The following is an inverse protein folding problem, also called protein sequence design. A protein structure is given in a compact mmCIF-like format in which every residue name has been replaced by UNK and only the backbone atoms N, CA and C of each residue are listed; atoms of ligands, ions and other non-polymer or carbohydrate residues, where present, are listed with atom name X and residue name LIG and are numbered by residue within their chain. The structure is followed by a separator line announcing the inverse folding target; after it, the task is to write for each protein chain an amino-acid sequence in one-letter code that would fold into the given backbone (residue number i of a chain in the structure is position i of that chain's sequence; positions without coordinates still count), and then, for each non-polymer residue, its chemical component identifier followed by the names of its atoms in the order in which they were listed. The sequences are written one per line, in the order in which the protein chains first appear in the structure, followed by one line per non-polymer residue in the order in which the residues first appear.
data_IF_714726259800
#
_entry.id   IF_714726259800
#
_cell.length_a   1.000
_cell.length_b   1.000
_cell.length_c   1.000
_cell.angle_alpha   90.00
_cell.angle_beta   90.00
_cell.angle_gamma   90.00
#
_symmetry.space_group_name_H-M   'P 1'
#
loop_
_entity.id
_entity.type
_entity.pdbx_description
1 polymer ?
#
# COMPACT_ATOMS: atom_id res chain seq x y z
N UNK A 1 58.23 36.72 17.30
CA UNK A 1 58.01 35.72 16.44
C UNK A 1 58.82 34.24 16.66
N UNK A 2 58.25 33.78 17.61
CA UNK A 2 58.30 32.10 17.62
C UNK A 2 57.28 31.61 18.27
N UNK A 3 56.75 30.83 17.47
CA UNK A 3 55.22 29.84 17.93
C UNK A 3 55.93 28.50 19.02
N UNK A 4 55.79 28.25 20.16
CA UNK A 4 55.84 26.93 20.79
C UNK A 4 54.64 26.30 20.31
N UNK A 5 54.65 25.49 19.75
CA UNK A 5 53.53 24.53 19.33
C UNK A 5 54.02 22.80 20.26
N UNK A 6 53.04 22.66 21.34
CA UNK A 6 53.58 21.14 21.70
C UNK A 6 53.14 20.15 21.22
N UNK A 7 53.63 18.90 21.06
CA UNK A 7 53.03 17.70 20.43
C UNK A 7 52.46 16.73 21.41
N UNK A 8 51.12 16.65 20.52
CA UNK A 8 50.04 15.76 21.48
C UNK A 8 50.66 14.75 21.13
N UNK A 9 50.75 13.55 22.38
CA UNK A 9 51.29 12.27 21.86
C UNK A 9 49.78 11.63 21.20
N UNK A 10 50.08 10.96 20.54
CA UNK A 10 48.99 9.67 19.69
C UNK A 10 49.27 8.35 20.23
N UNK A 11 48.33 8.40 21.29
CA UNK A 11 48.28 6.75 21.57
C UNK A 11 47.46 5.63 20.76
N UNK A 12 48.24 4.87 19.70
CA UNK A 12 47.60 3.89 19.01
C UNK A 12 47.16 2.96 19.50
N UNK A 13 45.74 2.74 19.73
CA UNK A 13 45.48 1.49 20.45
C UNK A 13 45.43 0.41 19.28
N UNK A 14 45.92 -0.86 19.39
CA UNK A 14 46.24 -1.88 18.26
C UNK A 14 44.55 -2.75 18.45
N UNK A 15 43.48 -2.42 18.02
CA UNK A 15 42.56 -3.24 17.97
C UNK A 15 42.81 -4.66 16.98
N UNK A 16 42.16 -5.51 17.73
CA UNK A 16 42.60 -7.08 16.85
C UNK A 16 41.04 -7.21 16.54
N UNK A 17 40.65 -6.98 15.02
CA UNK A 17 39.61 -7.49 14.99
C UNK A 17 39.53 -9.00 13.80
N UNK A 18 38.69 -9.79 15.06
CA UNK A 18 38.57 -11.56 14.53
C UNK A 18 37.52 -11.27 13.40
N UNK A 19 38.10 -11.41 12.35
CA UNK A 19 37.45 -11.86 11.17
C UNK A 19 36.68 -13.01 11.35
N UNK A 20 35.21 -13.12 12.13
CA UNK A 20 34.51 -14.07 11.85
C UNK A 20 34.01 -14.31 10.49
N UNK A 21 34.47 -15.44 9.68
CA UNK A 21 34.33 -15.69 8.52
C UNK A 21 33.07 -16.45 8.74
N UNK A 22 31.44 -16.36 8.79
CA UNK A 22 30.61 -17.66 9.13
C UNK A 22 30.76 -18.09 7.70
N UNK A 23 30.25 -19.48 7.56
CA UNK A 23 30.30 -20.14 6.29
C UNK A 23 29.19 -19.65 5.26
N UNK A 24 29.56 -19.39 4.21
CA UNK A 24 28.65 -18.95 3.01
C UNK A 24 28.14 -20.36 2.35
N UNK A 25 27.02 -20.08 3.16
CA UNK A 25 25.87 -22.06 2.31
C UNK A 25 25.25 -21.25 0.91
N UNK A 26 26.59 -21.40 0.37
CA UNK A 26 25.82 -21.83 -1.11
C UNK A 26 24.88 -23.07 -1.31
N UNK A 27 23.55 -22.79 -1.12
CA UNK A 27 22.40 -23.74 -1.60
C UNK A 27 22.27 -23.51 -2.99
N UNK A 28 21.99 -24.76 -3.43
CA UNK A 28 21.98 -25.32 -4.69
C UNK A 28 20.55 -24.79 -5.13
N UNK A 29 20.43 -24.32 -6.49
CA UNK A 29 19.29 -23.56 -6.74
C UNK A 29 18.76 -25.13 -8.16
N UNK A 30 17.27 -25.17 -7.31
CA UNK A 30 16.66 -26.21 -8.12
C UNK A 30 15.39 -25.45 -9.27
N UNK A 31 16.02 -25.76 -10.50
CA UNK A 31 15.05 -25.71 -11.39
C UNK A 31 13.90 -26.33 -12.47
N UNK A 32 12.76 -26.28 -12.86
CA UNK A 32 11.75 -26.56 -13.06
C UNK A 32 12.19 -27.26 -14.30
N UNK A 33 11.77 -28.55 -14.85
CA UNK A 33 12.50 -29.08 -16.25
C UNK A 33 11.04 -28.81 -17.11
N UNK A 34 11.36 -28.88 -18.44
CA UNK A 34 10.36 -28.45 -19.16
C UNK A 34 9.77 -29.95 -19.39
N UNK A 35 8.16 -30.19 -19.74
CA UNK A 35 7.44 -29.30 -19.86
C UNK A 35 6.98 -28.56 -18.05
N UNK A 36 7.28 -29.09 -17.28
CA UNK A 36 7.24 -28.91 -15.83
C UNK A 36 6.11 -30.12 -15.45
N UNK A 37 5.38 -29.79 -14.60
CA UNK A 37 4.19 -30.49 -13.38
C UNK A 37 3.90 -30.21 -12.37
N UNK A 38 3.65 -30.99 -11.51
CA UNK A 38 3.25 -30.88 -9.84
C UNK A 38 4.67 -30.46 -8.85
N UNK A 39 4.79 -29.79 -8.36
CA UNK A 39 5.68 -29.45 -7.08
C UNK A 39 5.95 -30.46 -6.31
N UNK A 40 5.50 -31.43 -6.28
CA UNK A 40 6.22 -32.63 -5.43
C UNK A 40 6.31 -33.98 -6.30
N UNK A 41 5.94 -33.41 -7.82
CA UNK A 41 6.61 -35.14 -8.61
C UNK A 41 8.53 -34.43 -9.10
N UNK A 42 9.22 -35.55 -8.60
CA UNK A 42 10.68 -35.43 -8.96
C UNK A 42 11.12 -35.11 -10.54
N UNK A 43 9.60 -35.77 -11.24
CA UNK A 43 10.07 -35.19 -12.61
C UNK A 43 9.97 -33.97 -13.08
N UNK A 44 9.23 -32.97 -11.94
CA UNK A 44 9.01 -31.41 -12.37
C UNK A 44 10.62 -30.56 -12.18
N UNK A 45 11.52 -31.71 -11.43
CA UNK A 45 12.52 -30.57 -11.32
C UNK A 45 13.96 -31.56 -12.21
N UNK A 46 14.91 -30.62 -12.37
CA UNK A 46 16.39 -30.69 -12.94
C UNK A 46 17.14 -31.69 -12.40
N UNK A 47 17.29 -33.10 -12.21
CA UNK A 47 17.63 -33.57 -11.36
C UNK A 47 17.09 -34.65 -10.37
N UNK A 48 15.72 -34.00 -10.47
CA UNK A 48 14.51 -35.09 -9.69
C UNK A 48 14.50 -34.70 -8.16
N UNK A 49 15.23 -33.74 -8.04
CA UNK A 49 15.05 -33.14 -6.82
C UNK A 49 14.09 -32.01 -5.83
N UNK A 50 12.89 -32.58 -5.19
CA UNK A 50 11.62 -31.65 -5.29
C UNK A 50 12.66 -30.52 -3.97
N UNK A 51 11.93 -29.43 -4.90
CA UNK A 51 11.75 -28.55 -3.60
C UNK A 51 11.58 -27.99 -1.75
N UNK A 52 12.33 -28.20 -0.84
CA UNK A 52 11.80 -27.90 0.30
C UNK A 52 12.05 -26.60 0.90
N UNK A 53 11.38 -26.02 1.86
CA UNK A 53 11.58 -25.19 2.66
C UNK A 53 13.01 -24.31 2.50
N UNK A 54 14.27 -24.94 2.42
CA UNK A 54 15.10 -24.56 2.59
C UNK A 54 15.90 -23.94 0.82
N UNK A 55 15.15 -24.55 -0.01
CA UNK A 55 15.83 -24.76 -1.27
C UNK A 55 15.46 -23.07 -2.13
N UNK A 56 16.59 -22.78 -3.00
CA UNK A 56 16.21 -21.46 -3.59
C UNK A 56 15.50 -22.31 -5.43
N UNK A 57 14.32 -21.92 -5.83
CA UNK A 57 13.76 -22.26 -6.69
C UNK A 57 13.18 -21.55 -8.04
N UNK A 58 13.68 -22.08 -9.51
CA UNK A 58 14.06 -21.26 -10.24
C UNK A 58 12.45 -21.77 -11.48
N UNK A 59 11.44 -21.33 -11.92
CA UNK A 59 10.52 -21.81 -11.82
C UNK A 59 10.91 -20.98 -13.95
N UNK A 60 10.67 -22.62 -14.98
CA UNK A 60 11.16 -21.97 -16.28
C UNK A 60 10.35 -22.76 -16.58
N UNK A 61 9.18 -23.25 -16.33
CA UNK A 61 8.55 -24.27 -16.98
C UNK A 61 6.80 -24.04 -16.47
N UNK A 62 5.91 -24.74 -16.20
CA UNK A 62 4.55 -24.96 -15.97
C UNK A 62 4.55 -25.67 -14.48
N UNK A 63 4.55 -24.72 -13.48
CA UNK A 63 4.85 -25.42 -11.83
C UNK A 63 3.42 -25.33 -11.36
N UNK A 64 3.26 -26.22 -11.26
CA UNK A 64 1.63 -26.76 -10.08
C UNK A 64 1.52 -26.80 -8.91
N UNK A 65 1.64 -25.95 -7.85
CA UNK A 65 1.90 -25.84 -6.08
C UNK A 65 0.90 -27.67 -5.65
N UNK A 66 0.86 -27.88 -5.12
CA UNK A 66 0.32 -29.23 -3.90
C UNK A 66 0.68 -28.63 -2.75
N UNK A 67 -0.10 -29.63 -1.94
CA UNK A 67 -0.31 -29.28 -0.81
C UNK A 67 1.42 -29.52 -0.46
N UNK A 68 1.89 -28.24 1.10
CA UNK A 68 3.26 -28.27 1.67
C UNK A 68 3.85 -27.69 0.43
N UNK A 69 4.01 -27.28 -0.85
CA UNK A 69 4.78 -26.69 -1.39
C UNK A 69 5.54 -25.77 -0.87
N UNK A 70 6.72 -25.69 -0.58
CA UNK A 70 7.46 -24.29 0.27
C UNK A 70 9.02 -24.28 -0.71
N UNK A 71 9.54 -23.05 0.23
CA UNK A 71 10.85 -22.72 -0.45
C UNK A 71 11.49 -21.70 -0.16
N UNK A 72 12.35 -21.44 0.18
CA UNK A 72 13.63 -20.27 0.16
C UNK A 72 13.36 -19.34 -1.02
N UNK A 73 13.92 -19.13 -1.57
CA UNK A 73 13.88 -18.07 -2.55
C UNK A 73 12.76 -18.72 -4.04
N UNK A 74 12.11 -17.87 -4.60
CA UNK A 74 11.56 -18.92 -5.71
C UNK A 74 12.07 -16.75 -6.46
N UNK A 75 12.15 -17.70 -8.21
CA UNK A 75 12.39 -16.60 -8.92
C UNK A 75 11.40 -17.76 -10.00
N UNK A 76 10.64 -16.69 -10.78
CA UNK A 76 9.57 -17.39 -11.64
C UNK A 76 9.95 -16.11 -12.80
N UNK A 77 11.33 -17.13 -14.29
CA UNK A 77 11.68 -16.54 -15.14
C UNK A 77 10.60 -16.18 -16.05
N UNK A 78 10.78 -15.49 -17.38
CA UNK A 78 10.18 -15.18 -18.24
C UNK A 78 9.87 -16.36 -19.04
N UNK A 79 8.68 -16.59 -19.69
CA UNK A 79 7.89 -18.30 -19.72
C UNK A 79 7.87 -19.21 -18.79
N UNK A 80 8.48 -18.91 -17.53
CA UNK A 80 7.65 -19.56 -16.41
C UNK A 80 6.73 -19.44 -16.24
N UNK A 81 5.32 -20.21 -15.47
CA UNK A 81 4.21 -20.29 -15.50
C UNK A 81 4.33 -20.67 -13.61
N UNK A 82 3.89 -20.53 -12.85
CA UNK A 82 3.26 -20.52 -11.13
C UNK A 82 2.01 -20.62 -11.12
N UNK A 83 1.46 -21.70 -11.05
CA UNK A 83 -0.12 -21.76 -10.42
C UNK A 83 -0.30 -23.03 -9.40
N UNK A 84 -1.44 -22.60 -8.75
CA UNK A 84 -1.78 -23.87 -8.51
C UNK A 84 -2.90 -25.26 -8.87
N UNK A 85 -2.54 -26.48 -8.49
CA UNK A 85 -3.09 -27.72 -9.48
C UNK A 85 -4.91 -27.31 -9.73
N UNK A 86 -4.93 -27.52 -10.70
CA UNK A 86 -6.52 -27.56 -11.06
C UNK A 86 -7.67 -27.85 -10.10
N UNK A 87 -7.63 -29.21 -9.42
CA UNK A 87 -8.11 -29.80 -8.06
C UNK A 87 -8.73 -29.06 -7.48
N UNK A 88 -7.62 -28.14 -6.81
CA UNK A 88 -8.06 -27.14 -5.37
C UNK A 88 -7.37 -26.39 -5.28
N UNK A 89 -7.95 -25.44 -4.47
CA UNK A 89 -7.00 -23.98 -3.98
C UNK A 89 -5.71 -24.61 -2.93
N UNK A 90 -4.88 -24.09 -3.56
CA UNK A 90 -3.16 -24.52 -2.70
C UNK A 90 -2.31 -23.20 -2.26
N UNK A 91 -1.63 -23.08 -1.41
CA UNK A 91 -0.97 -22.24 -0.52
C UNK A 91 0.69 -22.37 -0.92
N UNK A 92 1.30 -21.92 -1.42
CA UNK A 92 2.62 -21.91 -1.69
C UNK A 92 3.29 -20.92 -0.29
N UNK A 93 4.28 -21.51 0.39
CA UNK A 93 5.25 -20.70 1.15
C UNK A 93 6.32 -20.69 1.13
N UNK A 94 7.03 -19.18 0.97
CA UNK A 94 8.31 -18.47 0.32
C UNK A 94 8.89 -18.50 1.84
N UNK A 95 10.04 -18.66 2.04
CA UNK A 95 10.53 -18.17 2.98
C UNK A 95 11.32 -16.82 3.28
N UNK A 96 11.59 -16.98 2.08
CA UNK A 96 13.13 -15.93 1.43
C UNK A 96 12.48 -14.89 0.39
N UNK A 97 12.80 -14.65 -0.58
CA UNK A 97 12.60 -13.62 -1.46
C UNK A 97 11.42 -14.01 -2.83
N UNK A 98 10.45 -13.18 -3.13
CA UNK A 98 9.64 -13.98 -4.71
C UNK A 98 10.25 -12.57 -5.71
N UNK A 99 10.51 -13.03 -6.64
CA UNK A 99 11.17 -12.37 -8.12
C UNK A 99 10.75 -13.07 -8.92
N UNK A 100 9.39 -12.26 -9.79
CA UNK A 100 7.92 -13.03 -10.69
C UNK A 100 8.60 -11.92 -12.16
N UNK A 101 9.16 -12.56 -12.75
CA UNK A 101 9.90 -12.14 -14.51
C UNK A 101 8.17 -12.98 -15.42
N UNK A 102 7.92 -13.65 -15.14
CA UNK A 102 6.97 -14.60 -15.84
C UNK A 102 5.75 -14.67 -15.71
N UNK A 103 4.75 -15.54 -15.43
CA UNK A 103 3.35 -15.49 -14.77
C UNK A 103 2.84 -16.46 -13.46
N UNK A 104 2.34 -15.91 -12.73
CA UNK A 104 1.77 -15.71 -11.49
C UNK A 104 0.40 -15.90 -11.55
N UNK A 105 -0.21 -17.44 -11.36
CA UNK A 105 -1.95 -17.38 -11.96
C UNK A 105 -2.30 -18.54 -11.45
N UNK A 106 -3.79 -17.70 -10.74
CA UNK A 106 -4.79 -18.98 -10.65
C UNK A 106 -4.82 -20.07 -12.01
N UNK A 107 -4.93 -21.25 -11.57
CA UNK A 107 -5.70 -22.25 -12.61
C UNK A 107 -7.29 -22.43 -12.46
N UNK A 108 -8.09 -23.51 -11.98
CA UNK A 108 -9.31 -23.54 -11.60
C UNK A 108 -9.69 -22.96 -10.59
N UNK A 109 -9.27 -23.31 -9.46
CA UNK A 109 -8.75 -22.26 -8.00
C UNK A 109 -8.01 -21.73 -7.39
N UNK A 110 -8.12 -21.01 -6.25
CA UNK A 110 -7.26 -20.06 -6.10
C UNK A 110 -5.70 -20.51 -5.65
N UNK A 111 -4.19 -19.35 -6.45
CA UNK A 111 -3.51 -20.00 -5.83
C UNK A 111 -3.41 -19.40 -4.64
N UNK A 112 -2.62 -18.96 -3.19
CA UNK A 112 -2.12 -18.27 -2.08
C UNK A 112 -0.68 -18.53 -2.05
N UNK A 113 0.04 -17.54 -2.52
CA UNK A 113 1.55 -17.03 -2.08
C UNK A 113 1.66 -16.21 -1.17
N UNK A 114 2.19 -17.24 0.27
CA UNK A 114 2.71 -16.74 1.12
C UNK A 114 4.17 -16.01 1.17
N UNK A 115 4.60 -14.83 1.60
CA UNK A 115 6.46 -14.38 1.16
C UNK A 115 6.56 -13.90 2.47
N UNK A 116 7.59 -14.48 3.15
CA UNK A 116 8.35 -13.89 4.61
C UNK A 116 9.48 -12.92 4.02
N UNK A 117 10.09 -13.21 2.34
CA UNK A 117 10.91 -12.01 2.06
C UNK A 117 10.45 -10.62 1.55
N UNK A 118 11.43 -10.17 0.68
CA UNK A 118 10.86 -9.36 -0.55
C UNK A 118 10.26 -9.76 -1.77
N UNK A 119 9.34 -9.03 -2.07
CA UNK A 119 8.53 -9.37 -3.62
C UNK A 119 9.19 -8.10 -4.28
N UNK A 120 9.22 -8.77 -5.91
CA UNK A 120 9.69 -8.09 -7.09
C UNK A 120 8.96 -8.54 -8.20
N UNK A 121 7.95 -7.66 -8.48
CA UNK A 121 6.75 -8.25 -9.37
C UNK A 121 7.34 -7.38 -11.25
N UNK A 122 7.72 -7.98 -12.01
CA UNK A 122 7.78 -7.30 -13.33
C UNK A 122 7.16 -8.34 -14.48
N UNK A 123 6.37 -9.52 -14.03
CA UNK A 123 5.71 -10.24 -14.94
C UNK A 123 4.44 -10.09 -14.50
N UNK A 124 3.13 -11.05 -15.14
CA UNK A 124 2.14 -10.79 -14.75
C UNK A 124 1.95 -11.63 -13.43
N UNK A 125 0.66 -11.15 -12.25
CA UNK A 125 0.34 -11.70 -11.41
C UNK A 125 -1.14 -11.95 -11.18
N UNK A 126 -2.08 -12.40 -11.55
CA UNK A 126 -3.54 -12.96 -11.30
C UNK A 126 -3.71 -13.95 -10.61
N UNK A 127 -3.14 -14.26 -9.31
CA UNK A 127 -3.52 -15.33 -8.29
C UNK A 127 -4.21 -14.94 -7.45
N UNK A 128 -4.46 -15.72 -6.34
CA UNK A 128 -6.24 -15.60 -5.70
C UNK A 128 -5.20 -14.55 -4.71
N UNK A 129 -4.23 -14.88 -4.07
CA UNK A 129 -4.08 -14.02 -2.52
C UNK A 129 -2.43 -13.65 -2.78
N UNK A 130 -1.78 -12.56 -2.61
CA UNK A 130 -0.45 -12.62 -2.24
C UNK A 130 0.02 -12.07 -0.56
N UNK A 131 0.32 -12.96 -0.23
CA UNK A 131 0.49 -12.45 1.31
C UNK A 131 1.60 -12.05 1.70
N UNK A 132 1.79 -11.03 2.75
CA UNK A 132 3.31 -10.64 3.24
C UNK A 132 3.26 -11.07 4.85
N UNK A 133 4.07 -12.27 5.10
CA UNK A 133 4.23 -12.67 6.39
C UNK A 133 5.02 -12.85 7.09
N UNK A 134 6.19 -12.23 6.46
CA UNK A 134 7.67 -12.02 7.21
C UNK A 134 7.45 -10.90 8.14
N UNK A 135 8.24 -10.82 9.38
CA UNK A 135 8.01 -10.39 11.12
C UNK A 135 8.78 -8.81 10.64
N UNK A 136 10.01 -9.17 9.89
CA UNK A 136 10.79 -7.73 9.35
C UNK A 136 10.32 -6.68 8.19
N UNK A 137 10.51 -5.64 7.94
CA UNK A 137 10.41 -4.96 7.01
C UNK A 137 10.03 -5.70 5.49
N UNK A 138 9.50 -5.44 4.27
CA UNK A 138 9.34 -6.07 3.27
C UNK A 138 9.28 -5.46 2.09
N UNK A 139 10.32 -5.25 1.37
CA UNK A 139 10.54 -4.45 -0.20
C UNK A 139 9.39 -4.89 -0.83
N UNK A 140 8.79 -4.48 -1.59
CA UNK A 140 7.91 -4.38 -2.62
C UNK A 140 8.24 -4.01 -3.81
N UNK A 141 8.72 -3.98 -5.19
CA UNK A 141 8.32 -3.28 -6.25
C UNK A 141 7.50 -3.94 -7.15
N UNK A 142 6.57 -3.06 -7.91
CA UNK A 142 5.85 -3.66 -9.39
C UNK A 142 6.59 -2.99 -10.49
N UNK A 143 6.51 -3.60 -11.34
CA UNK A 143 6.11 -2.47 -13.14
C UNK A 143 4.85 -3.16 -13.85
N UNK A 144 4.48 -3.69 -13.01
CA UNK A 144 2.80 -3.98 -13.52
C UNK A 144 1.32 -3.93 -12.87
N UNK A 145 0.41 -3.81 -12.88
CA UNK A 145 -0.52 -3.81 -12.57
C UNK A 145 -1.05 -5.28 -11.70
N UNK A 146 -0.81 -5.16 -9.87
CA UNK A 146 -1.33 -6.29 -9.68
C UNK A 146 -3.01 -7.03 -10.06
N UNK A 147 -3.00 -7.99 -10.22
CA UNK A 147 -4.82 -8.20 -10.65
C UNK A 147 -4.60 -9.59 -9.23
N UNK A 148 -3.86 -9.75 -8.18
CA UNK A 148 -4.93 -10.64 -7.13
C UNK A 148 -6.20 -10.32 -6.61
N UNK A 149 -6.94 -11.13 -6.24
CA UNK A 149 -7.70 -11.08 -5.78
C UNK A 149 -8.09 -10.62 -4.46
N UNK A 150 -6.73 -10.97 -3.31
CA UNK A 150 -6.36 -10.34 -2.13
C UNK A 150 -4.73 -9.69 -2.13
N UNK A 151 -4.84 -8.92 -1.78
CA UNK A 151 -3.18 -8.30 -1.33
C UNK A 151 -3.37 -8.27 0.09
N UNK A 152 -2.51 -9.01 0.92
CA UNK A 152 -2.92 -9.43 2.40
C UNK A 152 -1.05 -8.59 3.19
N UNK A 153 -1.35 -7.75 4.18
CA UNK A 153 -0.26 -8.26 5.45
C UNK A 153 -0.61 -8.43 6.47
N UNK A 154 0.09 -9.67 6.43
CA UNK A 154 -0.19 -10.26 8.30
C UNK A 154 0.48 -9.50 9.15
N UNK A 155 -0.43 -8.61 9.96
CA UNK A 155 0.41 -7.92 11.08
C UNK A 155 1.74 -8.21 11.56
N UNK A 156 2.35 -7.64 11.80
CA UNK A 156 3.45 -7.45 12.36
C UNK A 156 4.91 -6.57 13.10
N UNK A 157 5.79 -6.60 13.17
CA UNK A 157 6.59 -5.11 13.78
C UNK A 157 7.22 -4.77 12.83
N UNK A 158 7.07 -5.35 11.42
CA UNK A 158 7.44 -4.90 10.25
C UNK A 158 6.23 -4.65 9.44
N UNK A 159 6.83 -4.14 8.00
CA UNK A 159 5.78 -3.00 7.54
C UNK A 159 6.09 -3.19 5.78
N UNK A 160 5.15 -3.04 4.87
CA UNK A 160 5.62 -3.61 3.43
C UNK A 160 6.45 -1.88 3.32
N UNK A 161 7.39 -1.94 2.51
CA UNK A 161 8.45 -0.72 1.81
C UNK A 161 8.09 -0.87 0.68
N UNK A 162 6.81 0.07 -0.38
CA UNK A 162 6.72 0.42 -1.56
C UNK A 162 7.96 0.77 -1.93
N UNK A 163 8.82 0.54 -3.08
CA UNK A 163 10.20 1.24 -3.54
C UNK A 163 9.93 1.54 -5.08
N UNK A 164 8.52 0.86 -5.69
CA UNK A 164 8.20 1.77 -6.74
C UNK A 164 6.97 2.17 -6.36
N UNK A 165 6.18 2.97 -7.54
CA UNK A 165 4.74 2.67 -7.65
C UNK A 165 4.16 1.68 -7.79
N UNK A 166 2.93 1.94 -7.08
CA UNK A 166 2.20 0.65 -7.28
C UNK A 166 0.60 0.77 -7.98
N UNK A 167 0.56 -0.36 -8.60
CA UNK A 167 -1.20 -0.35 -9.45
C UNK A 167 -1.90 -1.88 -8.85
N UNK A 168 -3.24 -1.50 -8.91
CA UNK A 168 -4.25 -2.52 -8.54
C UNK A 168 -5.32 -2.32 -9.16
N UNK A 169 -5.48 -3.52 -9.73
CA UNK A 169 -6.98 -3.96 -10.55
C UNK A 169 -7.85 -4.63 -9.82
N UNK A 170 -8.82 -4.52 -9.50
CA UNK A 170 -10.09 -5.25 -8.84
C UNK A 170 -9.07 -5.81 -7.46
N UNK A 171 -8.33 -5.39 -6.58
CA UNK A 171 -7.75 -5.84 -5.46
C UNK A 171 -8.52 -5.64 -4.40
N UNK A 172 -8.62 -6.43 -3.31
CA UNK A 172 -8.78 -6.43 -1.99
C UNK A 172 -7.51 -5.73 -1.48
N UNK A 173 -7.12 -4.82 -1.41
CA UNK A 173 -5.70 -4.17 0.02
C UNK A 173 -6.61 -4.50 1.60
N UNK A 174 -6.11 -5.61 2.78
CA UNK A 174 -5.61 -5.74 3.67
C UNK A 174 -4.70 -5.48 4.06
N UNK A 175 -4.56 -4.46 5.11
CA UNK A 175 -2.99 -4.13 5.99
C UNK A 175 -3.09 -4.76 7.01
N UNK A 176 -4.30 -5.52 7.87
CA UNK A 176 -4.20 -5.81 8.99
C UNK A 176 -3.94 -5.16 10.19
N UNK A 177 -4.11 -3.68 10.29
CA UNK A 177 -3.93 -2.90 10.98
C UNK A 177 -2.73 -2.22 10.86
N UNK A 178 -1.66 -2.80 9.81
CA UNK A 178 0.14 -2.95 9.73
C UNK A 178 -0.22 -1.57 8.57
N UNK A 179 1.47 -1.43 8.19
CA UNK A 179 1.74 -0.13 7.33
C UNK A 179 1.95 -0.94 6.08
N UNK A 180 1.97 0.23 4.58
CA UNK A 180 2.25 0.19 3.41
C UNK A 180 3.04 1.39 3.30
N UNK A 181 3.96 1.76 3.53
CA UNK A 181 4.84 2.87 3.71
C UNK A 181 5.68 3.04 1.85
N UNK A 182 6.04 4.03 1.54
CA UNK A 182 5.63 4.71 -0.24
C UNK A 182 7.55 5.24 0.49
N UNK A 183 8.37 4.94 0.54
CA UNK A 183 9.92 4.93 0.71
C UNK A 183 10.36 5.99 -0.37
N UNK A 184 10.21 5.38 -1.91
CA UNK A 184 10.46 5.72 -3.09
C UNK A 184 9.44 5.68 -4.12
N UNK A 185 8.64 4.88 -4.11
CA UNK A 185 6.97 5.47 -4.88
C UNK A 185 6.55 6.21 -4.25
N UNK A 186 5.69 7.25 -5.18
CA UNK A 186 4.76 8.44 -5.36
C UNK A 186 3.76 8.49 -5.64
N UNK A 187 3.61 7.15 -6.15
CA UNK A 187 1.87 7.09 -6.32
C UNK A 187 1.29 5.52 -6.46
N UNK A 188 0.16 5.70 -5.46
CA UNK A 188 -0.99 4.33 -5.32
C UNK A 188 -1.81 4.31 -6.83
N UNK A 189 -2.64 3.72 -7.88
CA UNK A 189 -3.35 3.60 -8.20
C UNK A 189 -4.33 2.03 -8.24
N UNK A 190 -5.88 2.76 -8.17
CA UNK A 190 -6.10 1.17 -7.92
C UNK A 190 -7.83 1.25 -8.67
N UNK A 191 -7.61 0.45 -9.12
CA UNK A 191 -9.26 0.40 -10.55
C UNK A 191 -9.67 -0.86 -10.04
N UNK A 192 -10.86 -0.50 -9.34
CA UNK A 192 -12.24 -0.90 -8.41
C UNK A 192 -10.83 -2.10 -7.41
N UNK A 193 -11.85 -2.26 -6.02
CA UNK A 193 -11.19 -2.93 -5.58
C UNK A 193 -11.40 -2.68 -3.83
N UNK A 194 -10.42 -2.21 -2.72
CA UNK A 194 -10.64 -1.77 -1.71
C UNK A 194 -9.83 -1.63 -0.74
N UNK A 195 -9.28 -0.51 0.01
CA UNK A 195 -8.42 -0.16 1.00
C UNK A 195 -8.82 -0.78 2.66
N UNK A 196 -8.41 -1.61 3.32
CA UNK A 196 -9.09 -2.15 4.74
C UNK A 196 -8.00 -2.29 5.22
N UNK A 197 -8.70 -1.48 6.58
CA UNK A 197 -7.84 -2.38 7.95
C UNK A 197 -6.32 -1.61 7.88
N UNK A 198 -5.86 -0.39 8.03
CA UNK A 198 -4.54 -0.26 7.43
C UNK A 198 -3.72 1.17 7.51
N UNK A 199 -2.67 1.43 7.43
CA UNK A 199 -2.17 2.71 7.43
C UNK A 199 -1.30 2.59 6.17
N UNK A 200 -1.48 4.04 5.01
CA UNK A 200 -0.68 4.13 4.39
C UNK A 200 0.11 5.21 4.65
N UNK A 201 1.79 4.87 4.61
CA UNK A 201 2.71 6.41 5.10
C UNK A 201 3.24 6.07 4.04
N UNK A 202 3.60 7.96 4.09
CA UNK A 202 4.82 8.56 3.50
C UNK A 202 5.02 9.97 4.10
N UNK A 203 6.79 9.99 4.07
CA UNK A 203 6.87 11.64 4.85
C UNK A 203 8.17 12.07 3.89
N UNK A 204 8.23 11.11 3.12
CA UNK A 204 9.13 12.01 1.82
C UNK A 204 8.59 12.95 0.67
N UNK A 205 9.11 14.28 0.35
CA UNK A 205 8.40 14.67 -0.78
C UNK A 205 8.72 14.42 -2.12
N UNK A 206 8.18 13.96 -3.46
CA UNK A 206 6.98 15.04 -3.14
C UNK A 206 5.60 14.08 -2.68
N UNK A 207 4.56 14.60 -2.26
CA UNK A 207 3.50 13.97 -1.96
C UNK A 207 2.61 12.87 -2.84
N UNK A 208 2.18 12.26 -1.72
CA UNK A 208 1.88 11.11 -1.90
C UNK A 208 0.47 11.16 -3.16
N UNK A 209 0.15 10.64 -4.49
CA UNK A 209 -0.76 10.66 -5.36
C UNK A 209 -1.54 9.27 -4.94
N UNK A 210 -2.33 9.52 -4.95
CA UNK A 210 -3.64 8.75 -4.60
C UNK A 210 -4.77 8.94 -5.95
N UNK A 211 -4.54 7.70 -6.65
CA UNK A 211 -5.79 7.40 -8.10
C UNK A 211 -6.96 6.47 -7.41
N UNK A 212 -8.02 6.86 -7.65
CA UNK A 212 -8.99 5.27 -7.76
C UNK A 212 -9.96 5.44 -8.28
N UNK A 213 -10.51 4.74 -9.07
CA UNK A 213 -11.40 4.70 -9.75
C UNK A 213 -12.77 3.07 -9.58
N UNK A 214 -13.73 2.75 -10.69
CA UNK A 214 -14.11 1.93 -10.59
C UNK A 214 -14.75 1.42 -9.21
N UNK A 215 -15.34 2.16 -8.51
CA UNK A 215 -15.95 2.08 -6.93
C UNK A 215 -15.08 1.77 -5.85
N UNK A 216 -13.62 2.12 -5.79
CA UNK A 216 -12.94 1.54 -5.22
C UNK A 216 -13.22 2.74 -3.86
N UNK A 217 -13.15 1.70 -2.78
CA UNK A 217 -13.12 2.65 -1.32
C UNK A 217 -12.68 2.00 -0.23
N UNK A 218 -12.33 3.03 0.68
CA UNK A 218 -11.31 2.47 1.75
C UNK A 218 -12.26 2.87 3.05
N UNK A 219 -12.01 1.60 4.11
CA UNK A 219 -12.85 1.62 5.44
C UNK A 219 -11.82 1.05 6.27
N UNK A 220 -11.78 1.92 7.63
CA UNK A 220 -10.87 1.58 8.78
C UNK A 220 -9.46 2.02 8.62
N UNK A 221 -9.43 2.81 7.52
CA UNK A 221 -7.85 2.98 6.92
C UNK A 221 -7.30 4.44 6.95
N UNK A 222 -5.99 4.60 7.40
CA UNK A 222 -5.73 5.91 7.67
C UNK A 222 -4.28 6.40 6.88
N UNK A 223 -4.63 7.38 6.20
CA UNK A 223 -3.20 8.09 5.33
C UNK A 223 -2.63 9.19 6.33
N UNK A 224 -1.26 8.23 6.34
CA UNK A 224 -0.11 9.18 7.13
C UNK A 224 0.82 9.42 6.28
N UNK A 225 0.53 10.43 5.16
CA UNK A 225 1.36 11.58 4.48
C UNK A 225 1.43 12.58 4.79
N UNK A 226 2.16 13.64 4.83
CA UNK A 226 2.31 15.33 4.86
C UNK A 226 1.41 15.91 4.18
N UNK A 227 1.27 15.03 2.68
CA UNK A 227 0.32 15.70 1.54
C UNK A 227 -0.16 14.41 0.69
N UNK A 228 -1.81 14.37 0.90
CA UNK A 228 -2.33 13.24 0.05
C UNK A 228 -2.39 14.33 -0.95
N UNK A 229 -3.32 13.65 -2.31
CA UNK A 229 -3.32 13.98 -3.89
C UNK A 229 -4.47 13.15 -4.34
N UNK A 230 -5.81 13.36 -4.24
CA UNK A 230 -6.67 12.56 -4.90
C UNK A 230 -6.43 12.52 -6.01
N UNK A 231 -7.27 11.49 -6.82
CA UNK A 231 -7.56 11.78 -8.56
C UNK A 231 -8.77 10.64 -8.33
N UNK A 232 -9.26 10.53 -10.00
CA UNK A 232 -10.51 9.71 -9.75
C UNK A 232 -11.97 9.56 -8.66
N UNK A 233 -12.13 8.96 -8.63
CA UNK A 233 -13.25 9.20 -7.58
C UNK A 233 -12.97 7.71 -6.43
N UNK A 234 -12.72 8.40 -5.62
CA UNK A 234 -12.76 7.96 -3.97
C UNK A 234 -14.02 7.57 -2.92
N UNK A 235 -14.40 6.35 -2.60
CA UNK A 235 -15.53 6.21 -1.66
C UNK A 235 -15.05 5.72 -0.32
N UNK A 236 -16.11 6.79 0.58
CA UNK A 236 -15.51 6.57 1.91
C UNK A 236 -16.51 5.38 2.43
N UNK A 237 -16.05 4.53 2.74
CA UNK A 237 -16.75 2.99 3.55
C UNK A 237 -17.09 3.19 4.92
N UNK A 238 -17.72 2.85 5.90
CA UNK A 238 -17.58 3.28 7.31
C UNK A 238 -17.16 4.86 7.75
N UNK A 239 -16.81 4.88 9.35
CA UNK A 239 -16.52 6.29 9.54
C UNK A 239 -15.13 6.29 10.21
N UNK A 240 -14.60 5.15 10.29
CA UNK A 240 -13.21 5.47 11.03
C UNK A 240 -12.13 5.50 9.83
N UNK A 241 -12.26 6.44 8.80
CA UNK A 241 -11.27 6.61 7.92
C UNK A 241 -10.62 8.05 7.99
N UNK A 242 -8.99 8.18 8.53
CA UNK A 242 -8.63 9.64 8.49
C UNK A 242 -7.58 9.52 7.69
N UNK A 243 -7.32 11.09 7.09
CA UNK A 243 -5.99 11.65 6.55
C UNK A 243 -5.62 12.73 7.24
N UNK A 244 -4.15 12.08 8.36
CA UNK A 244 -3.88 12.82 9.36
C UNK A 244 -2.92 13.94 8.80
N UNK A 245 -2.97 14.28 7.99
CA UNK A 245 -2.26 15.85 7.70
C UNK A 245 -2.95 16.46 6.16
N UNK A 246 -2.22 17.19 5.09
CA UNK A 246 -3.26 18.14 4.30
C UNK A 246 -3.58 16.67 2.84
N UNK A 247 -4.99 17.46 2.52
CA UNK A 247 -5.34 16.66 1.37
C UNK A 247 -5.43 17.64 0.56
N UNK A 248 -5.27 17.68 -0.85
CA UNK A 248 -5.80 18.13 -2.04
C UNK A 248 -6.53 16.97 -3.04
N UNK A 249 -7.62 17.29 -2.99
CA UNK A 249 -8.76 16.55 -3.65
C UNK A 249 -8.80 17.36 -5.07
N UNK A 250 -8.19 16.40 -6.27
CA UNK A 250 -7.81 16.59 -7.84
C UNK A 250 -9.47 16.42 -8.43
N UNK A 251 -9.97 15.16 -7.76
CA UNK A 251 -10.93 14.38 -7.83
C UNK A 251 -12.50 14.21 -7.55
N UNK A 252 -13.29 13.17 -7.03
CA UNK A 252 -14.14 12.95 -6.77
C UNK A 252 -14.11 11.99 -5.20
N UNK A 253 -14.69 12.92 -3.60
CA UNK A 253 -14.61 12.40 -2.82
C UNK A 253 -16.08 12.55 -1.96
N UNK A 254 -16.83 11.27 -2.19
CA UNK A 254 -18.10 10.87 -2.33
C UNK A 254 -18.18 9.95 -0.57
N UNK A 255 -19.14 9.51 0.25
CA UNK A 255 -19.90 8.43 0.75
C UNK A 255 -19.83 7.28 -0.01
N UNK A 256 -19.96 5.73 0.90
CA UNK A 256 -20.45 5.12 -0.25
C UNK A 256 -21.60 5.11 -0.59
N UNK A 257 -22.63 4.59 -1.04
CA UNK A 257 -24.13 4.40 -1.49
C UNK A 257 -24.91 3.81 -0.51
N UNK A 258 -24.39 3.01 0.64
CA UNK A 258 -25.17 2.07 1.23
C UNK A 258 -25.26 2.88 2.74
N UNK A 259 -24.90 3.59 2.83
CA UNK A 259 -25.32 4.16 4.61
C UNK A 259 -24.45 5.94 4.52
N UNK A 260 -24.75 6.60 5.74
CA UNK A 260 -24.58 7.99 6.37
C UNK A 260 -22.63 7.55 6.63
N UNK A 261 -22.16 8.23 6.44
CA UNK A 261 -20.11 7.78 6.66
C UNK A 261 -19.78 9.12 7.02
N UNK A 262 -18.75 9.32 8.05
CA UNK A 262 -17.48 10.53 7.18
C UNK A 262 -16.18 10.06 7.53
N UNK A 263 -15.90 11.05 7.15
CA UNK A 263 -14.05 11.40 6.89
C UNK A 263 -13.38 12.36 7.77
N UNK A 264 -12.55 11.77 8.42
CA UNK A 264 -11.49 12.98 9.28
C UNK A 264 -10.35 13.13 8.30
N UNK A 265 -10.28 14.83 8.41
CA UNK A 265 -8.82 15.47 7.69
C UNK A 265 -8.33 16.11 9.25
N UNK A 266 -7.09 15.57 9.46
CA UNK A 266 -6.40 16.13 10.62
C UNK A 266 -5.47 17.11 10.04
N UNK A 267 -5.59 17.95 9.09
CA UNK A 267 -4.68 18.69 8.02
C UNK A 267 -5.48 19.77 7.64
N UNK A 268 -4.97 20.63 6.80
CA UNK A 268 -5.71 21.33 5.63
C UNK A 268 -6.67 20.40 4.70
N UNK A 269 -7.43 20.85 4.04
CA UNK A 269 -8.48 20.31 3.21
C UNK A 269 -8.47 21.39 1.91
N UNK A 270 -7.94 21.40 0.55
CA UNK A 270 -7.78 22.06 -0.41
C UNK A 270 -9.17 21.49 -1.07
N UNK A 271 -10.09 21.26 -1.80
CA UNK A 271 -11.03 20.79 -2.71
C UNK A 271 -10.81 21.63 -4.14
N UNK A 272 -10.22 20.84 -5.33
CA UNK A 272 -10.35 21.37 -6.30
C UNK A 272 -11.22 20.58 -7.79
N UNK A 273 -11.76 19.31 -6.82
CA UNK A 273 -12.67 18.88 -7.69
C UNK A 273 -13.77 18.20 -7.51
N UNK A 274 -14.54 17.36 -6.80
CA UNK A 274 -15.99 17.19 -6.24
C UNK A 274 -15.75 17.11 -4.52
N UNK A 275 -16.18 17.05 -3.83
CA UNK A 275 -16.72 16.36 -2.88
C UNK A 275 -18.85 16.45 -2.66
N UNK A 276 -19.19 15.30 -2.53
CA UNK A 276 -20.88 15.47 -2.69
C UNK A 276 -21.36 13.71 -1.22
N UNK A 277 -22.43 13.97 -1.40
CA UNK A 277 -22.91 12.91 -0.82
C UNK A 277 -22.58 11.40 -1.92
N UNK A 278 -22.68 10.49 -1.24
CA UNK A 278 -23.22 9.13 -1.97
C UNK A 278 -24.82 9.30 -1.97
N UNK A 279 -25.48 7.73 -2.04
CA UNK A 279 -26.91 8.07 -1.68
C UNK A 279 -27.32 8.19 -0.38
N UNK A 280 -26.63 8.27 0.54
CA UNK A 280 -27.02 8.74 2.04
C UNK A 280 -25.72 10.17 2.04
N UNK A 281 -25.87 10.79 3.51
CA UNK A 281 -25.21 11.98 4.31
C UNK A 281 -23.77 11.27 3.99
N UNK A 282 -22.96 12.00 3.74
CA UNK A 282 -21.60 12.38 3.73
C UNK A 282 -21.38 13.55 4.98
N UNK A 283 -20.16 13.32 5.70
CA UNK A 283 -19.67 14.09 6.90
C UNK A 283 -18.15 13.95 6.59
N UNK A 284 -17.75 15.34 6.51
CA UNK A 284 -16.33 15.79 6.34
C UNK A 284 -15.69 16.66 8.07
N UNK A 285 -15.12 15.96 8.84
CA UNK A 285 -14.37 16.46 9.47
C UNK A 285 -13.24 17.10 9.44
N UNK A 286 -12.75 18.39 9.59
CA UNK A 286 -11.95 19.06 9.19
C UNK A 286 -10.86 20.26 10.81
N UNK A 287 -9.99 19.68 10.60
CA UNK A 287 -9.23 20.44 11.83
C UNK A 287 -8.31 21.34 11.60
N UNK A 288 -7.83 21.40 10.53
CA UNK A 288 -6.97 22.51 9.57
C UNK A 288 -7.85 23.41 8.92
N UNK A 289 -7.12 24.40 7.89
CA UNK A 289 -7.64 25.43 7.02
C UNK A 289 -8.66 24.53 5.86
N UNK A 290 -9.39 25.26 5.53
CA UNK A 290 -9.89 24.79 4.12
C UNK A 290 -10.42 25.93 3.21
N UNK A 291 -9.88 25.58 1.73
CA UNK A 291 -9.67 26.11 1.07
C UNK A 291 -11.34 25.28 -0.31
N UNK A 292 -11.96 26.07 -0.89
CA UNK A 292 -12.84 25.50 -1.79
C UNK A 292 -12.60 26.09 -3.45
N UNK A 293 -12.55 25.08 -4.20
CA UNK A 293 -11.93 25.93 -5.53
C UNK A 293 -12.89 25.03 -6.46
N UNK A 294 -13.61 23.98 -5.85
CA UNK A 294 -14.66 22.99 -6.67
C UNK A 294 -15.90 22.99 -6.08
N UNK A 295 -16.82 21.99 -6.84
CA UNK A 295 -18.09 21.32 -6.47
C UNK A 295 -17.60 20.82 -4.60
N UNK A 296 -18.49 21.25 -3.70
CA UNK A 296 -18.66 21.28 -2.35
C UNK A 296 -20.30 21.17 -2.07
N UNK A 297 -20.52 19.60 -2.04
CA UNK A 297 -22.48 19.04 -2.33
C UNK A 297 -22.54 18.63 -0.94
N UNK A 298 -21.86 18.06 -0.05
CA UNK A 298 -22.43 16.91 1.36
C UNK A 298 -23.06 17.32 2.25
N UNK A 299 -23.45 16.50 3.10
CA UNK A 299 -24.28 16.74 3.82
C UNK A 299 -23.67 17.48 4.94
N UNK A 300 -22.36 17.55 5.82
CA UNK A 300 -22.08 18.43 6.60
C UNK A 300 -20.64 18.36 6.65
N UNK A 301 -20.00 19.91 6.52
CA UNK A 301 -18.58 20.01 6.68
C UNK A 301 -18.31 20.27 7.96
N UNK A 302 -17.78 19.85 8.62
CA UNK A 302 -17.42 20.14 9.91
C UNK A 302 -15.86 20.70 10.70
N UNK A 303 -15.76 22.13 10.81
CA UNK A 303 -14.61 22.16 11.47
C UNK A 303 -14.02 22.49 13.12
N UNK A 304 -13.50 21.14 13.13
CA UNK A 304 -12.88 20.55 14.48
C UNK A 304 -11.27 21.03 15.13
N UNK A 305 -11.16 21.87 14.41
CA UNK A 305 -9.53 22.51 14.87
C UNK A 305 -10.42 23.38 16.45
N UNK A 306 -9.07 23.10 17.24
CA UNK A 306 -9.10 24.07 18.42
C UNK A 306 -8.04 25.21 17.95
N UNK A 307 -7.45 25.53 16.81
CA UNK A 307 -6.65 26.75 16.37
C UNK A 307 -7.90 27.44 15.54
N UNK A 308 -7.52 28.86 15.07
CA UNK A 308 -8.02 29.40 13.71
C UNK A 308 -7.71 28.68 12.63
N UNK A 309 -8.80 28.53 12.25
CA UNK A 309 -9.00 27.39 10.61
C UNK A 309 -9.51 28.64 9.62
N UNK A 310 -8.66 28.77 8.53
CA UNK A 310 -8.52 30.02 7.52
C UNK A 310 -9.65 29.27 6.30
N UNK A 311 -10.46 29.98 6.09
CA UNK A 311 -11.76 29.70 5.13
C UNK A 311 -11.09 30.65 3.98
N UNK A 312 -10.88 29.92 2.60
CA UNK A 312 -10.89 30.63 1.11
C UNK A 312 -11.89 29.99 -0.17
N UNK A 313 -12.77 30.90 -0.13
CA UNK A 313 -13.82 29.89 -0.92
C UNK A 313 -13.78 30.64 -2.71
N UNK A 314 -13.20 30.09 -3.59
CA UNK A 314 -13.59 30.59 -4.87
C UNK A 314 -14.51 30.27 -5.79
N UNK A 315 -15.37 29.28 -5.22
CA UNK A 315 -16.30 28.51 -5.22
C UNK A 315 -17.33 28.59 -3.95
N UNK A 316 -18.89 28.47 -4.83
CA UNK A 316 -19.79 28.13 -3.31
C UNK A 316 -19.53 27.41 -2.89
N UNK A 317 -20.04 27.17 -1.62
CA UNK A 317 -20.09 26.14 -0.78
C UNK A 317 -21.59 25.50 -0.47
N UNK A 318 -22.42 24.54 -1.07
CA UNK A 318 -23.62 23.99 -1.34
C UNK A 318 -23.97 23.04 -0.58
N UNK A 319 -22.90 22.27 0.64
CA UNK A 319 -23.67 21.51 1.18
C UNK A 319 -24.58 22.07 2.21
N UNK A 320 -25.42 20.75 2.67
CA UNK A 320 -26.71 21.03 3.95
C UNK A 320 -26.43 21.94 5.09
N UNK A 321 -25.40 21.57 5.52
CA UNK A 321 -24.61 22.04 6.91
C UNK A 321 -23.23 22.22 7.03
N UNK A 322 -23.25 23.62 7.56
CA UNK A 322 -21.86 23.96 7.62
C UNK A 322 -21.79 23.94 9.46
N UNK A 323 -20.81 23.35 10.04
CA UNK A 323 -20.61 23.07 11.36
C UNK A 323 -19.25 23.74 11.80
N UNK A 324 -19.21 24.82 12.90
CA UNK A 324 -18.02 24.82 13.70
C UNK A 324 -18.50 24.39 15.33
N UNK A 325 -17.94 22.74 15.29
CA UNK A 325 -17.60 22.06 16.34
C UNK A 325 -17.31 22.00 17.69
N UNK A 326 -15.93 23.42 17.55
CA UNK A 326 -14.81 23.06 18.48
C UNK A 326 -15.12 24.65 18.97
N UNK A 327 -15.31 25.20 20.09
CA UNK A 327 -15.70 26.31 20.99
C UNK A 327 -14.16 26.44 21.06
N UNK A 328 -13.18 25.82 21.35
CA UNK A 328 -11.88 26.65 21.44
C UNK A 328 -11.30 26.87 20.10
N UNK A 329 -11.76 26.57 19.29
CA UNK A 329 -11.15 27.00 17.65
C UNK A 329 -12.28 28.05 17.27
N UNK A 330 -11.51 28.98 15.73
CA UNK A 330 -12.03 30.29 15.48
C UNK A 330 -12.57 29.79 13.89
N UNK A 331 -13.12 29.99 13.36
CA UNK A 331 -13.29 29.85 11.78
C UNK A 331 -13.14 31.69 11.33
N UNK A 332 -11.97 31.67 10.17
CA UNK A 332 -11.71 33.17 9.93
C UNK A 332 -11.67 32.37 8.03
N UNK A 333 -12.33 33.90 7.91
CA UNK A 333 -12.34 34.01 6.36
C UNK A 333 -11.54 34.81 6.16
N UNK A 334 -10.85 34.38 5.14
CA UNK A 334 -9.53 35.65 4.23
C UNK A 334 -9.89 36.01 2.90
N UNK A 335 -11.14 35.43 2.16
CA UNK A 335 -11.85 36.27 0.89
C UNK A 335 -13.77 36.45 1.70
N UNK A 336 -14.60 36.93 0.58
CA UNK A 336 -15.89 36.82 0.37
C UNK A 336 -16.21 35.19 0.75
N UNK A 337 -17.00 34.96 1.21
CA UNK A 337 -17.38 33.46 1.03
C UNK A 337 -19.18 33.33 0.86
N UNK A 338 -19.42 32.40 0.05
CA UNK A 338 -20.47 32.48 -0.76
C UNK A 338 -21.34 30.54 -0.77
N UNK A 339 -22.71 30.82 0.26
CA UNK A 339 -22.89 29.72 0.84
C UNK A 339 -24.33 29.67 0.18
N UNK A 340 -24.88 28.64 -0.64
CA UNK A 340 -26.05 27.93 -1.72
C UNK A 340 -26.68 27.05 -0.73
N UNK A 341 -27.86 27.30 -0.51
CA UNK A 341 -28.91 25.98 0.32
C UNK A 341 -27.97 25.43 1.60
N UNK A 342 -27.41 26.05 2.22
CA UNK A 342 -27.12 25.92 3.30
C UNK A 342 -27.02 26.47 4.76
N UNK A 343 -27.86 25.93 5.50
CA UNK A 343 -27.92 26.02 7.18
C UNK A 343 -27.04 26.45 7.96
#
# INVERSE_FOLDING_TARGET
MKNNITPLTFCTLLGFFLLMLSPIVIKAQIVSAPPGGLWNNPATWIGGIVPGAGDNVVIASTVSVYPTSQCNNITIQSGGILQNRSSNSYTLFVNGNLNNQGVIQNSTYSLTVNVKGNVNNSGSMTNGTLSFTGTANQQMSSTQPLHVDNFVRTAGSGRILATTNLSFVGTAIDLNSDTLEFTTGTALTIDGGNLTDGVMFRTAMPALQITTDNGTHVNNFTIDSQEARLYGTLLVFGSANTFKHNVINFGTLKSQNNNSYSLTVDGNLTNNGIIENGAYSFTVNISGDLTNNGTWQNYNTVLNGSGIQNLTMTQPYSGTLFTKNNTAGRARALSGLSFVNTE
#
